data_IF_283338616453
#
_entry.id   IF_283338616453
#
_cell.length_a   1.000
_cell.length_b   1.000
_cell.length_c   1.000
_cell.angle_alpha   90.00
_cell.angle_beta   90.00
_cell.angle_gamma   90.00
#
_symmetry.space_group_name_H-M   'P 1'
#
loop_
_entity.id
_entity.type
_entity.pdbx_description
1 polymer ?
#
# COMPACT_ATOMS: atom_id res chain seq x y z
N UNK A 1 77.20 20.87 33.29
CA UNK A 1 75.25 21.26 32.51
C UNK A 1 75.56 22.38 33.47
N UNK A 2 75.22 23.98 32.32
CA UNK A 2 74.65 24.90 32.94
C UNK A 2 73.23 25.23 33.52
N UNK A 3 72.65 25.52 34.30
CA UNK A 3 71.35 26.06 35.20
C UNK A 3 70.65 25.77 34.02
N UNK A 4 71.01 26.68 33.00
CA UNK A 4 70.03 27.07 31.73
C UNK A 4 69.66 25.76 31.11
N UNK A 5 70.39 25.00 30.68
CA UNK A 5 69.90 23.81 29.74
C UNK A 5 69.18 22.69 30.79
N UNK A 6 69.48 22.91 31.78
CA UNK A 6 68.47 22.03 32.81
C UNK A 6 66.79 22.69 32.27
N UNK A 7 67.17 23.86 32.74
CA UNK A 7 65.86 24.71 32.49
C UNK A 7 65.11 24.46 31.20
N UNK A 8 66.14 24.57 29.97
CA UNK A 8 65.83 24.32 28.37
C UNK A 8 64.88 23.19 28.10
N UNK A 9 65.58 22.13 29.12
CA UNK A 9 65.41 20.51 28.40
C UNK A 9 64.23 20.52 29.39
N UNK A 10 63.88 21.08 30.48
CA UNK A 10 62.37 20.87 31.41
C UNK A 10 61.17 21.76 30.29
N UNK A 11 61.46 22.71 30.28
CA UNK A 11 60.43 23.80 29.34
C UNK A 11 60.15 22.61 27.91
N UNK A 12 61.04 22.04 27.54
CA UNK A 12 60.97 21.20 26.18
C UNK A 12 59.70 19.59 26.92
N UNK A 13 60.09 19.29 27.49
CA UNK A 13 59.37 18.09 27.63
C UNK A 13 58.38 18.37 28.90
N UNK A 14 58.07 19.39 29.52
CA UNK A 14 56.91 20.27 29.61
C UNK A 14 56.01 20.56 28.24
N UNK A 15 56.19 21.13 27.35
CA UNK A 15 55.66 21.30 26.03
C UNK A 15 55.36 20.36 25.20
N UNK A 16 56.33 19.39 25.45
CA UNK A 16 55.77 17.92 24.78
C UNK A 16 54.68 16.91 25.48
N UNK A 17 54.82 17.18 26.60
CA UNK A 17 53.33 16.38 27.42
C UNK A 17 52.14 17.34 27.13
N UNK A 18 52.30 18.51 27.93
CA UNK A 18 50.78 19.10 27.12
C UNK A 18 50.74 18.84 25.39
N UNK A 19 51.36 19.07 24.66
CA UNK A 19 51.17 18.68 23.08
C UNK A 19 50.33 17.14 23.04
N UNK A 20 51.09 16.23 23.91
CA UNK A 20 50.96 15.38 24.21
C UNK A 20 49.04 14.82 24.57
N UNK A 21 49.02 15.61 25.53
CA UNK A 21 47.39 16.12 26.09
C UNK A 21 46.53 16.50 25.61
N UNK A 22 46.74 17.60 24.83
CA UNK A 22 46.23 18.00 23.81
C UNK A 22 45.46 16.92 22.53
N UNK A 23 46.87 16.26 22.00
CA UNK A 23 46.36 14.71 21.32
C UNK A 23 45.76 14.22 21.37
N UNK A 24 45.83 13.34 22.68
CA UNK A 24 45.18 12.90 23.11
C UNK A 24 43.50 13.11 23.35
N UNK A 25 42.82 14.18 24.21
CA UNK A 25 42.26 14.99 23.87
C UNK A 25 41.45 15.46 22.24
N UNK A 26 41.90 15.53 21.69
CA UNK A 26 41.15 15.65 19.94
C UNK A 26 40.87 14.04 19.79
N UNK A 27 41.94 12.99 20.14
CA UNK A 27 41.41 12.06 19.57
C UNK A 27 40.19 11.15 20.20
N UNK A 28 40.23 11.51 21.87
CA UNK A 28 39.09 10.67 22.41
C UNK A 28 37.38 11.84 22.06
N UNK A 29 37.72 13.27 21.23
CA UNK A 29 36.30 14.21 20.96
C UNK A 29 36.19 13.66 19.60
N UNK A 30 37.02 12.94 18.45
CA UNK A 30 37.28 12.54 17.44
C UNK A 30 36.09 11.00 17.86
N UNK A 31 36.77 10.44 18.57
CA UNK A 31 36.22 9.39 18.97
C UNK A 31 34.57 9.16 19.51
N UNK A 32 34.70 9.76 20.22
CA UNK A 32 32.77 10.48 20.65
C UNK A 32 32.12 10.83 19.11
N UNK A 33 32.76 11.83 18.18
CA UNK A 33 31.60 11.82 17.30
C UNK A 33 31.88 10.73 16.33
N UNK A 34 32.65 9.57 16.23
CA UNK A 34 32.48 8.77 15.49
C UNK A 34 31.57 7.62 15.82
N UNK A 35 31.39 7.60 17.29
CA UNK A 35 30.55 6.72 18.25
C UNK A 35 28.78 7.15 17.82
N UNK A 36 28.81 8.26 17.88
CA UNK A 36 27.62 8.88 18.04
C UNK A 36 26.80 8.81 16.31
N UNK A 37 28.02 8.92 15.89
CA UNK A 37 27.94 8.39 13.82
C UNK A 37 27.45 7.16 13.39
N UNK A 38 28.08 6.05 14.21
CA UNK A 38 27.47 4.56 14.05
C UNK A 38 26.52 4.42 15.01
N UNK A 39 26.46 5.08 16.38
CA UNK A 39 24.83 4.57 16.48
C UNK A 39 23.44 5.17 15.88
N UNK A 40 24.14 6.37 14.93
CA UNK A 40 22.87 7.20 14.60
C UNK A 40 22.69 5.74 12.98
N UNK A 41 23.27 5.44 12.70
CA UNK A 41 23.52 4.59 10.98
C UNK A 41 22.86 3.42 11.90
N UNK A 42 23.28 2.63 12.59
CA UNK A 42 22.58 1.23 13.42
C UNK A 42 21.31 1.78 13.61
N UNK A 43 20.68 2.96 14.34
CA UNK A 43 19.65 3.00 14.36
C UNK A 43 18.52 3.44 13.15
N UNK A 44 19.59 3.75 12.17
CA UNK A 44 18.63 3.97 10.86
C UNK A 44 18.48 2.48 10.22
N UNK A 45 19.36 1.55 9.98
CA UNK A 45 19.52 0.42 9.70
C UNK A 45 18.49 -0.17 10.49
N UNK A 46 18.95 -0.28 11.58
CA UNK A 46 17.19 -1.19 12.30
C UNK A 46 15.73 -0.60 12.01
N UNK A 47 15.67 1.28 11.63
CA UNK A 47 14.46 1.15 11.15
C UNK A 47 13.65 0.72 9.95
N UNK A 48 15.51 1.27 9.21
CA UNK A 48 14.92 0.35 7.73
C UNK A 48 14.40 -1.60 7.74
N UNK A 49 15.54 -1.89 8.50
CA UNK A 49 14.57 -3.41 8.87
C UNK A 49 12.90 -3.49 9.16
N UNK A 50 13.00 -2.70 10.03
CA UNK A 50 11.67 -2.78 10.83
C UNK A 50 10.52 -2.40 9.96
N UNK A 51 10.71 -1.39 8.24
CA UNK A 51 10.00 -1.47 7.75
C UNK A 51 9.95 -1.91 6.61
N UNK A 52 10.72 -2.67 6.15
CA UNK A 52 10.63 -4.03 5.27
C UNK A 52 10.10 -5.06 6.04
N UNK A 53 10.10 -5.49 6.87
CA UNK A 53 9.53 -6.31 8.22
C UNK A 53 8.23 -5.85 7.33
N UNK A 54 7.30 -5.05 8.20
CA UNK A 54 5.98 -4.10 8.05
C UNK A 54 5.72 -4.64 6.54
N UNK A 55 6.47 -4.22 5.50
CA UNK A 55 6.21 -4.23 4.04
C UNK A 55 5.70 -5.14 3.77
N UNK A 56 6.24 -6.41 4.18
CA UNK A 56 6.58 -7.94 3.43
C UNK A 56 5.36 -8.21 4.34
N UNK A 57 4.90 -7.68 5.47
CA UNK A 57 3.56 -8.01 6.52
C UNK A 57 1.97 -7.92 6.01
N UNK A 58 1.99 -6.61 5.18
CA UNK A 58 0.98 -5.86 4.57
C UNK A 58 1.16 -6.71 3.37
N UNK A 59 2.28 -7.12 2.39
CA UNK A 59 1.77 -8.10 1.07
C UNK A 59 1.49 -9.17 1.09
N UNK A 60 1.51 -10.05 2.50
CA UNK A 60 0.83 -10.89 2.65
C UNK A 60 -0.45 -11.09 3.59
N UNK A 61 -0.84 -9.71 4.01
CA UNK A 61 -2.26 -9.83 3.93
C UNK A 61 -3.23 -9.50 2.97
N UNK A 62 -2.25 -8.60 2.13
CA UNK A 62 -3.07 -8.64 1.11
C UNK A 62 -3.49 -9.67 -0.01
N UNK A 63 -2.32 -10.43 -0.14
CA UNK A 63 -2.06 -11.79 -0.75
C UNK A 63 -3.58 -12.44 -0.08
N UNK A 64 -3.69 -13.01 1.03
CA UNK A 64 -4.47 -13.22 1.88
C UNK A 64 -5.89 -12.93 1.81
N UNK A 65 -6.34 -11.55 1.62
CA UNK A 65 -7.09 -10.94 1.36
C UNK A 65 -7.91 -11.50 -0.11
N UNK A 66 -6.93 -11.44 -1.19
CA UNK A 66 -7.30 -11.10 -2.72
C UNK A 66 -7.51 -13.16 -2.35
N UNK A 67 -6.68 -14.25 -1.85
CA UNK A 67 -7.92 -15.46 -1.81
C UNK A 67 -8.85 -15.91 -1.30
N UNK A 68 -9.14 -15.05 -0.18
CA UNK A 68 -10.49 -14.66 0.56
C UNK A 68 -11.47 -14.29 -0.36
N UNK A 69 -11.37 -13.16 -1.09
CA UNK A 69 -12.14 -12.34 -1.91
C UNK A 69 -12.50 -13.91 -3.19
N UNK A 70 -11.45 -14.51 -3.97
CA UNK A 70 -11.58 -15.55 -5.23
C UNK A 70 -12.51 -16.42 -4.83
N UNK A 71 -12.24 -16.44 -3.16
CA UNK A 71 -13.62 -17.62 -2.63
C UNK A 71 -14.66 -17.52 -2.58
N UNK A 72 -14.81 -16.02 -2.00
CA UNK A 72 -15.93 -16.26 -1.89
C UNK A 72 -17.31 -15.29 -3.29
N UNK A 73 -16.38 -14.93 -4.37
CA UNK A 73 -16.70 -15.00 -5.53
C UNK A 73 -17.11 -16.49 -6.00
N UNK A 74 -16.30 -17.12 -6.34
CA UNK A 74 -16.48 -18.92 -6.35
C UNK A 74 -17.81 -19.37 -5.65
N UNK A 75 -17.89 -19.03 -4.33
CA UNK A 75 -18.99 -19.38 -3.42
C UNK A 75 -20.22 -18.36 -4.02
N UNK A 76 -19.88 -17.46 -4.31
CA UNK A 76 -21.25 -16.44 -4.58
C UNK A 76 -22.01 -17.42 -5.99
N UNK A 77 -20.85 -17.98 -7.12
CA UNK A 77 -21.43 -17.97 -8.21
C UNK A 77 -21.91 -19.56 -8.10
N UNK A 78 -21.49 -20.45 -7.24
CA UNK A 78 -21.86 -21.56 -7.02
C UNK A 78 -23.32 -21.41 -6.44
N UNK A 79 -23.81 -20.94 -5.32
CA UNK A 79 -25.07 -20.51 -5.06
C UNK A 79 -25.84 -19.71 -6.06
N UNK A 80 -24.95 -19.15 -6.94
CA UNK A 80 -26.58 -18.77 -8.08
C UNK A 80 -26.83 -19.73 -8.67
N UNK A 81 -25.40 -20.80 -9.43
CA UNK A 81 -25.78 -21.75 -10.20
C UNK A 81 -27.17 -22.44 -9.35
N UNK A 82 -26.97 -22.65 -8.05
CA UNK A 82 -27.57 -23.49 -7.22
C UNK A 82 -29.51 -22.73 -7.44
N UNK A 83 -29.65 -21.60 -7.25
CA UNK A 83 -30.69 -20.93 -7.24
C UNK A 83 -30.98 -21.06 -8.30
N UNK A 84 -30.38 -20.57 -10.00
CA UNK A 84 -31.26 -20.83 -11.14
C UNK A 84 -31.58 -22.64 -11.34
N UNK A 85 -30.49 -23.37 -10.83
CA UNK A 85 -30.99 -24.88 -10.77
C UNK A 85 -32.76 -24.97 -10.22
N UNK A 86 -32.47 -24.62 -9.35
CA UNK A 86 -33.72 -24.39 -8.62
C UNK A 86 -34.97 -23.80 -9.26
N UNK A 87 -34.85 -22.44 -9.79
CA UNK A 87 -35.95 -22.05 -10.34
C UNK A 87 -36.26 -22.81 -11.42
N UNK A 88 -34.85 -23.30 -12.14
CA UNK A 88 -35.74 -24.35 -13.54
C UNK A 88 -36.46 -25.41 -12.85
N UNK A 89 -36.04 -26.10 -12.14
CA UNK A 89 -37.12 -27.09 -11.14
C UNK A 89 -38.52 -26.85 -10.93
N UNK A 90 -38.62 -26.00 -9.91
CA UNK A 90 -39.78 -25.09 -9.14
C UNK A 90 -40.86 -24.55 -11.04
N UNK A 91 -39.81 -23.98 -12.26
CA UNK A 91 -40.66 -23.64 -13.32
C UNK A 91 -41.42 -25.15 -13.92
N UNK A 92 -40.56 -25.53 -14.58
CA UNK A 92 -41.34 -27.27 -14.93
C UNK A 92 -41.98 -27.74 -13.56
N UNK A 93 -41.52 -28.17 -12.84
CA UNK A 93 -42.96 -28.46 -11.78
C UNK A 93 -44.83 -28.01 -12.31
N UNK A 94 -44.36 -26.14 -12.38
CA UNK A 94 -45.44 -25.64 -12.12
C UNK A 94 -45.89 -25.84 -13.72
N UNK A 95 -45.01 -25.98 -14.88
CA UNK A 95 -45.59 -26.40 -16.18
C UNK A 95 -46.25 -27.43 -15.63
N UNK A 96 -45.80 -28.85 -15.48
CA UNK A 96 -46.31 -30.02 -15.41
C UNK A 96 -47.47 -30.26 -14.40
N UNK A 97 -47.41 -28.96 -13.48
CA UNK A 97 -49.26 -28.96 -12.57
C UNK A 97 -50.09 -28.59 -13.13
N UNK A 98 -49.80 -27.37 -13.85
CA UNK A 98 -50.62 -26.72 -15.00
C UNK A 98 -50.94 -27.85 -16.18
N UNK A 99 -49.93 -28.34 -16.74
CA UNK A 99 -50.57 -29.11 -17.90
C UNK A 99 -51.29 -30.25 -17.30
N UNK A 100 -50.80 -30.89 -16.05
CA UNK A 100 -52.02 -31.41 -15.37
C UNK A 100 -53.43 -31.25 -15.02
N UNK A 101 -53.31 -30.00 -15.01
CA UNK A 101 -54.42 -29.02 -14.36
C UNK A 101 -55.25 -29.08 -15.57
N UNK A 102 -54.70 -28.74 -16.78
CA UNK A 102 -55.17 -28.42 -17.69
C UNK A 102 -55.56 -30.09 -18.56
N UNK A 103 -55.54 -31.27 -18.64
CA UNK A 103 -55.53 -32.22 -18.88
C UNK A 103 -56.97 -32.93 -18.17
N UNK A 104 -56.46 -32.69 -16.90
CA UNK A 104 -58.13 -33.13 -16.20
C UNK A 104 -59.24 -32.29 -16.53
N UNK A 105 -58.68 -30.82 -16.41
CA UNK A 105 -60.22 -30.19 -17.06
C UNK A 105 -60.85 -30.09 -18.34
N UNK A 106 -59.69 -30.51 -19.13
CA UNK A 106 -60.26 -31.25 -20.71
C UNK A 106 -60.86 -32.75 -20.87
N UNK A 107 -60.25 -33.43 -20.02
CA UNK A 107 -60.89 -34.75 -19.73
C UNK A 107 -62.56 -34.84 -18.97
N UNK A 108 -62.39 -33.97 -17.90
CA UNK A 108 -63.58 -33.92 -17.55
C UNK A 108 -64.97 -32.86 -18.63
N UNK A 109 -64.12 -31.68 -19.12
CA UNK A 109 -65.28 -30.96 -20.40
C UNK A 109 -65.16 -32.63 -21.61
N UNK A 110 -64.29 -33.52 -21.86
CA UNK A 110 -64.72 -34.23 -22.62
C UNK A 110 -65.78 -35.74 -22.03
N UNK A 111 -65.78 -35.81 -20.70
CA UNK A 111 -66.70 -36.77 -20.11
C UNK A 111 -68.16 -35.77 -20.26
N UNK A 112 -68.16 -34.83 -19.76
CA UNK A 112 -69.69 -33.23 -19.68
C UNK A 112 -69.92 -33.82 -21.33
N UNK A 113 -69.04 -33.54 -22.55
CA UNK A 113 -69.73 -33.55 -23.75
C UNK A 113 -70.16 -34.96 -23.91
N UNK A 114 -69.39 -36.10 -23.32
CA UNK A 114 -70.07 -37.21 -24.65
C UNK A 114 -70.94 -37.73 -23.61
N UNK A 115 -71.67 -36.80 -21.96
CA UNK A 115 -72.79 -37.59 -21.41
C UNK A 115 -73.52 -36.57 -22.44
N UNK A 116 -73.13 -35.71 -22.47
CA UNK A 116 -74.50 -34.45 -23.39
C UNK A 116 -74.91 -35.11 -24.57
N UNK A 117 -73.84 -35.24 -25.43
CA UNK A 117 -74.56 -36.71 -26.74
C UNK A 117 -74.97 -37.38 -26.30
N UNK A 118 -74.67 -38.46 -25.72
CA UNK A 118 -75.10 -39.47 -24.93
C UNK A 118 -76.83 -39.17 -24.40
N UNK A 119 -77.17 -37.99 -23.79
CA UNK A 119 -78.23 -37.50 -24.02
C UNK A 119 -79.23 -37.40 -24.82
N UNK A 120 -78.76 -36.57 -25.64
CA UNK A 120 -79.14 -36.42 -27.14
C UNK A 120 -79.59 -37.44 -28.00
N UNK A 121 -78.81 -38.20 -27.84
CA UNK A 121 -78.74 -39.54 -28.93
C UNK A 121 -80.25 -40.52 -27.99
N UNK A 122 -80.17 -40.65 -26.70
CA UNK A 122 -81.37 -40.98 -25.78
C UNK A 122 -82.64 -40.34 -26.05
N UNK A 123 -82.40 -38.85 -26.40
CA UNK A 123 -83.71 -38.28 -26.99
C UNK A 123 -83.73 -37.71 -28.30
N UNK A 124 -83.46 -37.74 -28.97
CA UNK A 124 -83.52 -38.50 -30.58
C UNK A 124 -84.28 -39.77 -31.21
N UNK A 125 -84.68 -40.37 -30.07
CA UNK A 125 -85.46 -41.47 -30.28
C UNK A 125 -87.16 -41.52 -30.27
N UNK A 126 -87.31 -40.15 -29.19
CA UNK A 126 -88.45 -39.39 -29.02
C UNK A 126 -88.63 -37.80 -29.71
N UNK A 127 -89.02 -38.51 -30.84
CA UNK A 127 -89.31 -37.32 -31.91
C UNK A 127 -90.99 -36.88 -31.90
N UNK A 128 -90.90 -35.33 -30.59
CA UNK A 128 -91.58 -34.53 -30.57
C UNK A 128 -91.99 -33.11 -29.54
N UNK A 129 -90.84 -32.64 -30.21
CA UNK A 129 -91.05 -31.54 -30.59
C UNK A 129 -89.56 -30.43 -31.00
N UNK A 130 -89.78 -29.92 -32.72
CA UNK A 130 -88.24 -29.68 -32.94
C UNK A 130 -88.47 -28.30 -32.40
N UNK A 131 -88.91 -27.67 -31.77
CA UNK A 131 -88.95 -25.73 -31.51
C UNK A 131 -88.38 -25.71 -30.07
N UNK A 132 -88.51 -26.65 -29.16
CA UNK A 132 -87.90 -26.50 -27.84
C UNK A 132 -86.65 -26.52 -27.76
N UNK A 133 -86.40 -27.26 -28.25
CA UNK A 133 -84.37 -27.90 -28.29
C UNK A 133 -83.59 -26.88 -28.79
N UNK A 134 -83.93 -25.78 -29.90
CA UNK A 134 -82.92 -25.23 -30.68
C UNK A 134 -83.12 -23.43 -29.32
N UNK A 135 -84.07 -23.40 -28.58
CA UNK A 135 -83.95 -22.58 -27.84
C UNK A 135 -83.08 -22.86 -27.01
N UNK A 136 -83.28 -23.63 -26.11
CA UNK A 136 -82.31 -24.31 -25.09
C UNK A 136 -80.64 -24.21 -25.48
N UNK A 137 -80.34 -24.19 -26.30
CA UNK A 137 -78.94 -24.45 -26.94
C UNK A 137 -78.31 -23.24 -27.13
N UNK A 138 -79.43 -21.97 -27.13
CA UNK A 138 -79.26 -20.80 -27.78
C UNK A 138 -78.68 -20.05 -26.22
N UNK A 139 -79.42 -20.53 -25.09
CA UNK A 139 -79.55 -19.90 -24.05
C UNK A 139 -77.90 -20.56 -23.19
N UNK A 140 -78.10 -22.07 -23.14
CA UNK A 140 -76.52 -22.19 -22.83
C UNK A 140 -75.50 -21.50 -23.69
N UNK A 141 -75.61 -21.56 -24.84
CA UNK A 141 -74.39 -20.65 -26.11
C UNK A 141 -74.28 -19.48 -25.06
N UNK A 142 -74.96 -18.59 -24.40
CA UNK A 142 -74.90 -17.23 -24.08
C UNK A 142 -74.45 -17.28 -22.70
N UNK A 143 -74.47 -18.10 -21.72
CA UNK A 143 -73.90 -18.59 -20.39
C UNK A 143 -72.55 -19.03 -20.71
N UNK A 144 -71.98 -19.78 -21.28
CA UNK A 144 -71.04 -20.48 -22.13
C UNK A 144 -70.16 -19.12 -22.45
N UNK A 145 -70.84 -17.97 -23.06
CA UNK A 145 -70.10 -17.01 -23.28
C UNK A 145 -69.69 -15.79 -22.69
N UNK A 146 -70.81 -15.75 -21.50
CA UNK A 146 -70.90 -15.01 -20.34
C UNK A 146 -69.15 -15.48 -19.17
N UNK A 147 -69.44 -16.79 -19.21
CA UNK A 147 -68.55 -17.54 -18.44
C UNK A 147 -67.08 -17.07 -18.97
N UNK A 148 -66.82 -17.33 -20.17
CA UNK A 148 -65.62 -16.93 -21.08
C UNK A 148 -64.70 -15.25 -20.60
N UNK A 149 -66.23 -14.97 -20.68
CA UNK A 149 -65.58 -13.43 -20.66
C UNK A 149 -65.38 -12.37 -19.41
N UNK A 150 -65.93 -13.49 -18.34
CA UNK A 150 -65.60 -13.04 -17.04
C UNK A 150 -64.22 -13.98 -16.86
N UNK A 151 -63.74 -15.18 -17.23
CA UNK A 151 -62.51 -15.87 -16.88
C UNK A 151 -61.32 -14.66 -17.80
N UNK A 152 -61.62 -14.26 -18.68
CA UNK A 152 -61.03 -13.39 -19.54
C UNK A 152 -60.05 -12.05 -18.87
N UNK A 153 -61.73 -11.56 -18.20
CA UNK A 153 -61.59 -10.32 -17.70
C UNK A 153 -60.67 -10.45 -15.91
N UNK A 154 -60.96 -11.64 -15.50
CA UNK A 154 -59.65 -12.26 -14.40
C UNK A 154 -58.48 -12.49 -14.81
N UNK A 155 -57.95 -12.69 -15.93
CA UNK A 155 -56.54 -13.16 -16.90
C UNK A 155 -55.98 -11.38 -16.93
N UNK A 156 -57.03 -10.50 -17.65
CA UNK A 156 -56.69 -9.20 -17.45
C UNK A 156 -56.25 -8.54 -16.27
N UNK A 157 -56.66 -8.68 -15.19
CA UNK A 157 -56.55 -8.09 -14.01
C UNK A 157 -55.27 -8.86 -13.46
N UNK A 158 -54.89 -10.00 -13.75
CA UNK A 158 -54.19 -10.39 -13.13
C UNK A 158 -52.70 -10.28 -13.99
N UNK A 159 -52.86 -10.12 -15.10
CA UNK A 159 -51.25 -9.19 -16.20
C UNK A 159 -51.47 -8.14 -15.66
N UNK A 160 -52.04 -7.42 -14.98
CA UNK A 160 -52.12 -5.75 -14.74
C UNK A 160 -51.70 -5.46 -13.53
N UNK A 161 -51.86 -6.66 -12.56
CA UNK A 161 -51.35 -7.29 -10.90
C UNK A 161 -49.37 -7.30 -11.14
N UNK A 162 -49.25 -8.39 -12.38
CA UNK A 162 -47.89 -8.60 -12.44
C UNK A 162 -47.04 -7.45 -13.20
N UNK A 163 -47.39 -6.58 -14.68
CA UNK A 163 -46.97 -5.72 -14.56
C UNK A 163 -46.82 -4.42 -13.59
N UNK A 164 -48.12 -4.35 -12.58
CA UNK A 164 -47.47 -3.74 -11.80
C UNK A 164 -46.43 -3.88 -10.76
N UNK A 165 -46.29 -5.44 -10.31
CA UNK A 165 -44.87 -6.03 -9.30
C UNK A 165 -43.69 -6.22 -10.21
N UNK A 166 -44.18 -6.18 -11.47
CA UNK A 166 -42.52 -6.01 -12.39
C UNK A 166 -41.67 -4.22 -12.19
N UNK A 167 -42.78 -3.61 -11.96
CA UNK A 167 -42.07 -1.78 -12.16
C UNK A 167 -42.10 -1.86 -11.03
N UNK A 168 -42.10 -2.56 -9.72
CA UNK A 168 -41.99 -2.13 -8.49
C UNK A 168 -40.78 -2.41 -8.11
N UNK A 169 -40.20 -4.16 -8.68
CA UNK A 169 -38.82 -4.42 -8.59
C UNK A 169 -38.06 -3.55 -9.60
N UNK A 170 -38.52 -3.66 -10.96
CA UNK A 170 -37.48 -2.64 -11.47
C UNK A 170 -37.39 -0.91 -10.85
N UNK A 171 -38.24 -0.53 -9.90
CA UNK A 171 -38.21 0.83 -9.41
C UNK A 171 -36.75 0.23 -7.96
N UNK A 172 -37.24 -0.47 -7.40
CA UNK A 172 -36.53 -1.09 -6.25
C UNK A 172 -34.74 -1.09 -6.90
N UNK A 173 -34.64 -1.82 -8.01
CA UNK A 173 -33.47 -2.58 -8.42
C UNK A 173 -32.69 -0.95 -8.91
N UNK A 174 -33.20 -0.14 -9.05
CA UNK A 174 -32.64 1.42 -9.87
C UNK A 174 -32.58 1.80 -8.30
N UNK A 175 -33.00 2.00 -7.70
CA UNK A 175 -32.59 3.06 -5.92
C UNK A 175 -31.36 1.57 -5.52
N UNK A 176 -31.17 0.77 -5.68
CA UNK A 176 -30.38 -0.51 -5.18
C UNK A 176 -29.21 0.19 -6.01
N UNK A 177 -29.04 0.50 -7.73
CA UNK A 177 -28.10 0.84 -8.43
C UNK A 177 -27.49 2.32 -7.83
N UNK A 178 -28.58 2.98 -7.37
CA UNK A 178 -27.68 4.34 -7.24
C UNK A 178 -26.85 4.31 -5.64
N UNK A 179 -27.42 3.52 -4.84
CA UNK A 179 -26.76 3.32 -3.53
C UNK A 179 -25.00 2.76 -3.79
N UNK A 180 -25.64 1.55 -4.66
CA UNK A 180 -24.10 1.19 -5.29
C UNK A 180 -23.11 2.54 -5.77
N UNK A 181 -23.93 3.41 -7.04
CA UNK A 181 -22.73 4.15 -7.55
C UNK A 181 -22.43 5.42 -6.40
N UNK A 182 -23.63 5.87 -5.47
CA UNK A 182 -23.01 6.65 -4.38
C UNK A 182 -21.90 6.04 -3.41
N UNK A 183 -22.08 4.75 -3.23
CA UNK A 183 -20.80 4.10 -2.07
C UNK A 183 -20.18 4.24 -2.90
N UNK A 184 -19.79 3.48 -4.27
CA UNK A 184 -18.36 3.88 -5.05
C UNK A 184 -17.49 5.50 -5.20
N UNK A 185 -18.48 6.63 -5.31
CA UNK A 185 -17.92 7.75 -5.39
C UNK A 185 -17.45 8.13 -3.84
N UNK A 186 -18.11 7.64 -2.73
CA UNK A 186 -16.84 7.87 -1.42
C UNK A 186 -16.39 7.32 -1.34
N UNK A 187 -16.35 6.01 -1.89
CA UNK A 187 -15.13 5.32 -1.69
C UNK A 187 -13.72 6.35 -3.16
N UNK A 188 -14.42 6.57 -3.52
CA UNK A 188 -13.24 7.06 -4.73
C UNK A 188 -12.42 8.18 -4.18
N UNK A 189 -13.49 9.21 -3.62
CA UNK A 189 -13.05 10.33 -2.72
C UNK A 189 -12.64 9.92 -1.41
N UNK A 190 -12.92 9.04 -1.10
CA UNK A 190 -11.89 8.72 0.28
C UNK A 190 -10.43 8.45 -0.15
N UNK A 191 -10.04 7.39 -1.43
CA UNK A 191 -9.00 6.92 -1.94
C UNK A 191 -8.13 8.15 -2.24
N UNK A 192 -8.63 9.21 -2.77
CA UNK A 192 -8.20 10.19 -3.55
C UNK A 192 -7.35 11.36 -2.44
N UNK A 193 -8.24 11.15 -0.65
CA UNK A 193 -7.79 12.14 0.23
C UNK A 193 -6.66 11.34 0.40
N UNK A 194 -6.93 10.23 1.05
CA UNK A 194 -5.80 9.11 1.40
C UNK A 194 -4.59 9.08 0.71
N UNK A 195 -4.46 9.64 -0.54
CA UNK A 195 -3.01 9.59 -1.20
C UNK A 195 -2.65 10.77 -1.68
N UNK A 196 -3.89 12.08 -1.34
CA UNK A 196 -3.09 13.81 -1.11
C UNK A 196 -2.16 13.35 0.27
N UNK A 197 -2.94 13.02 1.20
CA UNK A 197 -2.23 12.74 2.77
C UNK A 197 -0.58 12.11 2.43
N UNK A 198 -0.69 11.07 1.37
CA UNK A 198 0.43 10.18 1.53
C UNK A 198 1.73 11.15 0.67
N UNK A 199 1.23 11.59 -0.54
CA UNK A 199 1.86 12.65 -1.00
C UNK A 199 2.56 13.61 -0.25
N UNK A 200 1.67 14.75 0.84
CA UNK A 200 1.64 15.27 1.42
C UNK A 200 3.44 14.69 2.08
N UNK A 201 3.00 13.32 2.82
CA UNK A 201 3.83 13.11 4.17
C UNK A 201 5.03 13.05 3.59
N UNK A 202 4.89 12.27 1.81
CA UNK A 202 6.18 12.51 1.43
C UNK A 202 6.75 13.54 0.97
N UNK A 203 6.21 14.81 0.61
CA UNK A 203 6.89 15.97 0.73
C UNK A 203 7.75 16.70 1.60
N UNK A 204 7.02 16.18 2.73
CA UNK A 204 7.33 17.03 4.34
C UNK A 204 8.28 15.85 4.76
N UNK A 205 8.69 15.15 4.19
CA UNK A 205 9.82 13.58 4.42
C UNK A 205 11.11 14.03 3.66
N UNK A 206 10.48 13.90 2.65
CA UNK A 206 12.15 14.63 1.25
C UNK A 206 12.73 16.33 1.84
N UNK A 207 11.68 16.87 2.14
CA UNK A 207 11.86 18.46 2.75
C UNK A 207 13.31 18.08 4.00
N UNK A 208 12.69 16.96 4.71
CA UNK A 208 13.12 16.87 5.83
C UNK A 208 14.57 16.30 5.61
N UNK A 209 15.20 15.63 4.77
CA UNK A 209 16.10 15.11 4.51
C UNK A 209 16.92 16.07 4.07
N UNK A 210 15.87 17.33 3.41
CA UNK A 210 17.17 18.35 2.31
C UNK A 210 17.55 19.30 3.95
N UNK A 211 16.72 19.45 4.72
CA UNK A 211 17.40 20.08 5.37
C UNK A 211 18.07 19.65 6.39
N UNK A 212 18.09 17.96 6.56
CA UNK A 212 19.51 17.56 7.23
C UNK A 212 20.96 17.24 6.44
N UNK A 213 20.69 17.54 5.02
CA UNK A 213 21.82 18.03 4.05
C UNK A 213 22.36 18.95 4.78
N UNK A 214 21.62 20.20 4.18
CA UNK A 214 21.80 21.75 4.54
C UNK A 214 22.66 21.55 6.03
N UNK A 215 22.01 21.14 6.99
CA UNK A 215 23.15 21.57 8.17
C UNK A 215 24.25 20.36 8.25
N UNK A 216 24.53 19.06 7.44
CA UNK A 216 25.54 18.65 7.55
C UNK A 216 26.45 19.34 6.23
N UNK A 217 25.94 20.01 5.49
CA UNK A 217 27.01 20.59 4.82
C UNK A 217 27.48 22.36 5.68
N UNK A 218 26.78 22.57 6.05
CA UNK A 218 26.89 23.92 7.17
C UNK A 218 27.84 23.52 7.74
N UNK A 219 28.19 22.12 8.90
CA UNK A 219 28.70 21.82 9.56
C UNK A 219 30.09 21.17 8.73
N UNK A 220 30.06 21.01 7.46
CA UNK A 220 31.77 20.35 6.82
C UNK A 220 32.33 22.08 6.88
N UNK A 221 31.19 23.07 6.26
CA UNK A 221 31.74 24.12 6.07
C UNK A 221 32.66 24.75 7.15
N UNK A 222 31.64 24.96 8.28
CA UNK A 222 32.18 25.48 9.92
C UNK A 222 33.74 24.65 10.40
N UNK A 223 33.55 23.69 9.75
CA UNK A 223 34.95 22.61 10.35
C UNK A 223 36.10 22.86 9.39
N UNK A 224 35.87 23.08 7.71
CA UNK A 224 36.74 23.87 7.06
C UNK A 224 37.64 24.68 7.30
N UNK A 225 36.39 25.72 7.57
CA UNK A 225 36.61 26.92 7.86
C UNK A 225 37.50 27.41 9.08
N UNK A 226 37.41 26.53 10.42
CA UNK A 226 38.47 26.69 11.19
C UNK A 226 39.73 25.43 10.99
N UNK A 227 39.84 24.91 10.11
CA UNK A 227 40.71 24.49 9.53
C UNK A 227 41.61 25.39 9.07
N UNK A 228 41.17 26.00 8.54
CA UNK A 228 41.68 27.44 7.69
C UNK A 228 42.42 28.04 8.27
N UNK A 229 41.53 28.88 8.94
CA UNK A 229 41.67 29.39 10.01
C UNK A 229 43.11 29.18 11.22
N UNK A 230 43.07 28.25 11.16
CA UNK A 230 44.46 27.42 12.70
C UNK A 230 45.45 27.16 11.26
N UNK A 231 45.13 27.08 10.00
CA UNK A 231 46.64 26.83 9.04
C UNK A 231 46.98 28.18 8.70
N UNK A 232 45.84 29.27 8.89
CA UNK A 232 46.57 30.67 8.32
C UNK A 232 47.54 31.46 9.60
N UNK A 233 47.55 30.77 10.70
CA UNK A 233 47.71 31.44 12.14
C UNK A 233 48.95 30.70 11.95
N UNK A 234 49.41 29.55 11.99
CA UNK A 234 50.18 28.36 11.56
C UNK A 234 51.63 29.15 10.56
N UNK A 235 50.82 29.66 9.92
CA UNK A 235 51.57 30.39 8.98
C UNK A 235 52.08 31.28 8.99
N UNK A 236 51.53 32.24 9.25
CA UNK A 236 51.97 33.82 10.19
C UNK A 236 53.08 33.08 11.17
N UNK A 237 52.98 32.07 12.14
CA UNK A 237 54.06 31.77 12.92
C UNK A 237 55.25 31.34 12.33
N UNK A 238 55.15 30.43 11.74
CA UNK A 238 56.23 29.74 10.76
C UNK A 238 57.21 31.20 9.98
N UNK A 239 56.38 32.18 9.24
CA UNK A 239 57.01 33.14 8.38
C UNK A 239 57.63 34.35 9.35
N UNK A 240 56.97 34.52 10.61
CA UNK A 240 57.69 35.05 11.61
C UNK A 240 59.10 34.59 12.07
N UNK A 241 59.13 33.04 12.22
CA UNK A 241 60.26 32.20 12.50
C UNK A 241 61.26 32.63 11.68
N UNK A 242 60.56 32.45 10.20
CA UNK A 242 61.71 32.46 9.21
C UNK A 242 62.21 33.96 8.95
N UNK A 243 62.13 35.26 9.30
CA UNK A 243 62.27 36.10 9.16
C UNK A 243 63.36 36.21 10.11
N UNK A 244 62.98 35.49 11.58
CA UNK A 244 63.88 35.98 12.72
C UNK A 244 64.93 35.03 12.53
N UNK A 245 64.99 33.74 11.94
CA UNK A 245 65.86 33.00 11.30
C UNK A 245 67.05 33.72 10.34
N UNK A 246 66.12 34.14 9.73
CA UNK A 246 67.33 35.02 8.19
C UNK A 246 68.03 35.91 8.59
N UNK A 247 66.93 36.98 10.04
CA UNK A 247 68.24 38.18 10.61
C UNK A 247 69.45 37.24 11.90
N UNK A 248 68.67 36.45 12.37
CA UNK A 248 70.34 35.19 12.95
C UNK A 248 71.09 34.81 12.19
N UNK A 249 70.88 34.73 11.13
CA UNK A 249 71.95 34.52 10.02
C UNK A 249 72.56 35.23 9.40
N UNK A 250 72.37 36.70 9.30
CA UNK A 250 73.15 37.64 9.41
C UNK A 250 73.79 38.25 10.51
N UNK A 251 73.86 38.04 11.51
CA UNK A 251 74.55 38.32 12.45
C UNK A 251 75.29 37.28 13.12
N UNK A 252 75.24 35.86 12.61
CA UNK A 252 76.30 34.57 12.77
C UNK A 252 77.30 34.52 12.26
N UNK A 253 78.81 34.33 12.70
CA UNK A 253 79.71 34.71 12.60
C UNK A 253 80.56 33.06 12.13
N UNK A 254 79.20 32.08 12.89
CA UNK A 254 79.66 30.47 12.87
C UNK A 254 79.46 29.74 11.78
N UNK A 255 80.09 28.89 11.29
CA UNK A 255 79.92 27.82 10.53
C UNK A 255 78.68 26.88 10.93
N UNK A 256 78.29 26.59 12.20
CA UNK A 256 77.60 25.85 12.83
C UNK A 256 76.00 26.57 12.32
N UNK A 257 76.08 28.14 12.40
CA UNK A 257 74.84 29.07 12.10
C UNK A 257 74.64 28.98 10.77
N UNK A 258 75.62 28.45 9.58
CA UNK A 258 75.02 28.65 8.49
C UNK A 258 74.27 27.08 8.20
N UNK A 259 74.61 26.04 7.90
CA UNK A 259 74.45 24.78 8.53
C UNK A 259 72.46 24.62 9.12
N UNK A 260 72.80 25.07 10.37
CA UNK A 260 70.92 25.36 11.21
C UNK A 260 70.18 25.72 10.03
N UNK A 261 70.92 27.22 9.56
CA UNK A 261 70.02 28.08 8.63
C UNK A 261 69.38 27.07 7.30
N UNK A 262 70.74 26.77 6.99
CA UNK A 262 70.26 25.59 5.89
C UNK A 262 69.47 24.18 5.96
N UNK A 263 69.62 23.93 7.20
CA UNK A 263 68.61 22.98 7.82
C UNK A 263 66.99 23.55 7.43
N UNK A 264 66.65 24.89 8.19
CA UNK A 264 65.45 25.32 8.19
C UNK A 264 64.85 26.12 6.59
N UNK A 265 66.08 26.29 6.31
CA UNK A 265 65.36 26.59 4.37
C UNK A 265 64.77 25.42 4.12
N UNK A 266 65.71 24.19 3.70
CA UNK A 266 65.09 22.86 3.49
C UNK A 266 64.17 22.55 3.90
N UNK A 267 63.38 22.63 5.45
CA UNK A 267 61.97 22.30 5.79
C UNK A 267 61.11 22.98 5.61
N UNK A 268 61.11 24.82 5.22
CA UNK A 268 60.30 25.36 4.58
C UNK A 268 60.22 25.22 3.19
N UNK A 269 61.24 24.60 2.14
CA UNK A 269 61.00 24.36 0.80
C UNK A 269 59.99 22.80 1.08
N UNK A 270 60.30 21.95 1.65
CA UNK A 270 59.52 20.82 1.78
C UNK A 270 57.83 21.11 2.34
N UNK A 271 58.09 21.65 3.27
CA UNK A 271 56.41 22.26 3.50
C UNK A 271 55.66 23.06 2.28
N UNK A 272 56.21 23.89 1.71
CA UNK A 272 55.94 24.59 0.89
C UNK A 272 55.57 23.87 -0.48
N UNK A 273 56.22 22.48 -0.52
CA UNK A 273 55.97 21.50 -1.53
C UNK A 273 54.90 20.65 -1.33
N UNK A 274 54.56 20.44 -0.04
CA UNK A 274 53.25 19.69 0.52
C UNK A 274 51.92 20.05 0.85
N UNK A 275 52.04 21.43 0.61
CA UNK A 275 51.16 22.60 0.97
C UNK A 275 50.55 22.37 -0.48
N UNK A 276 51.87 22.32 -1.61
CA UNK A 276 50.89 22.55 -3.14
C UNK A 276 51.04 21.57 -3.44
N UNK A 277 50.84 20.20 -3.09
CA UNK A 277 50.75 18.75 -3.26
C UNK A 277 49.28 18.85 -3.38
N UNK A 278 48.90 19.19 -1.87
CA UNK A 278 47.52 19.05 -1.27
C UNK A 278 47.07 19.97 -2.15
N UNK A 279 47.27 21.01 -2.27
CA UNK A 279 46.08 21.57 -2.82
C UNK A 279 45.44 21.10 -4.51
N UNK A 280 46.82 21.06 -4.94
CA UNK A 280 47.06 20.14 -6.08
C UNK A 280 45.39 19.03 -6.14
N UNK A 281 45.46 18.05 -5.23
CA UNK A 281 44.98 17.04 -4.96
C UNK A 281 43.65 17.25 -4.43
N UNK A 282 43.29 18.45 -3.76
CA UNK A 282 41.92 19.25 -3.47
C UNK A 282 40.98 19.59 -4.87
N UNK A 283 42.10 20.06 -5.48
CA UNK A 283 41.28 20.71 -7.11
C UNK A 283 40.81 19.42 -7.74
N UNK A 284 41.81 18.59 -7.36
CA UNK A 284 41.85 17.08 -8.36
C UNK A 284 40.13 16.40 -8.24
N UNK A 285 40.16 16.59 -6.46
CA UNK A 285 38.47 15.58 -5.90
C UNK A 285 37.51 16.83 -6.18
N UNK A 286 37.56 18.38 -6.24
CA UNK A 286 36.46 19.00 -6.67
C UNK A 286 36.20 18.95 -8.35
N UNK A 287 37.05 18.75 -9.13
CA UNK A 287 36.85 18.69 -10.83
C UNK A 287 36.28 16.84 -10.60
N UNK A 288 36.41 15.91 -10.14
CA UNK A 288 36.38 14.67 -9.68
C UNK A 288 34.47 14.51 -9.39
N UNK A 289 33.81 15.16 -8.58
CA UNK A 289 32.99 15.46 -8.38
C UNK A 289 31.97 16.21 -9.04
N UNK A 290 32.92 17.33 -9.39
CA UNK A 290 31.88 18.32 -10.76
C UNK A 290 31.51 17.68 -11.87
N UNK A 291 32.42 16.15 -12.31
CA UNK A 291 32.43 15.31 -13.63
C UNK A 291 31.45 14.06 -13.23
N UNK A 292 31.56 14.11 -11.96
CA UNK A 292 30.26 12.59 -11.40
C UNK A 292 29.21 13.41 -11.51
N UNK A 293 28.35 14.68 -11.10
CA UNK A 293 27.48 15.52 -11.14
C UNK A 293 27.07 15.44 -12.33
N UNK A 294 28.03 15.82 -13.44
CA UNK A 294 27.08 16.55 -14.76
C UNK A 294 26.84 14.68 -15.35
N UNK A 295 28.17 13.91 -15.16
CA UNK A 295 27.19 12.40 -15.95
C UNK A 295 26.14 12.29 -15.18
N UNK A 296 25.65 12.44 -14.19
CA UNK A 296 24.10 11.67 -13.25
C UNK A 296 23.09 12.70 -13.80
N UNK A 297 23.54 14.01 -14.50
CA UNK A 297 22.55 14.85 -14.83
C UNK A 297 22.40 14.52 -16.82
N UNK A 298 23.43 14.10 -17.14
CA UNK A 298 22.89 13.36 -18.34
C UNK A 298 23.34 12.22 -18.61
N UNK A 299 23.19 11.27 -17.68
CA UNK A 299 22.04 9.81 -17.60
C UNK A 299 20.65 10.78 -17.32
N UNK A 300 20.43 11.21 -16.56
CA UNK A 300 18.86 11.56 -16.57
C UNK A 300 18.58 12.48 -17.56
N UNK A 301 18.86 12.95 -18.57
CA UNK A 301 18.43 13.68 -19.68
C UNK A 301 18.30 12.32 -21.38
N UNK A 302 19.19 11.39 -20.71
CA UNK A 302 19.06 10.58 -21.57
C UNK A 302 18.05 9.53 -21.16
N UNK A 303 17.69 9.08 -19.94
CA UNK A 303 16.59 8.94 -19.66
C UNK A 303 15.29 9.21 -19.76
N UNK A 304 15.19 10.55 -19.75
CA UNK A 304 14.16 11.26 -20.22
C UNK A 304 13.49 11.39 -21.22
N UNK A 305 14.75 11.87 -22.97
CA UNK A 305 14.76 11.59 -23.80
C UNK A 305 14.05 10.09 -24.46
N UNK A 306 14.99 9.11 -23.25
CA UNK A 306 14.18 7.64 -24.29
C UNK A 306 12.80 7.55 -23.72
N UNK A 307 12.18 7.98 -22.49
CA UNK A 307 11.09 8.32 -22.14
C UNK A 307 9.93 8.78 -23.10
N UNK A 308 10.58 9.70 -23.54
CA UNK A 308 9.98 10.52 -24.72
C UNK A 308 9.50 9.68 -26.10
N UNK A 309 10.66 9.26 -26.48
CA UNK A 309 10.61 7.97 -27.87
C UNK A 309 10.32 7.00 -27.76
N UNK A 310 10.25 6.24 -26.63
CA UNK A 310 9.10 5.31 -26.33
C UNK A 310 7.64 5.90 -25.79
N UNK A 311 7.10 7.25 -25.83
CA UNK A 311 5.60 7.17 -25.60
C UNK A 311 5.48 7.68 -27.68
N UNK A 312 6.01 7.38 -28.16
CA UNK A 312 6.28 7.61 -29.34
C UNK A 312 4.89 8.12 -30.15
N UNK A 313 4.94 9.22 -31.07
CA UNK A 313 3.69 9.96 -31.45
C UNK A 313 2.42 9.18 -31.71
N UNK A 314 2.03 9.18 -30.63
CA UNK A 314 0.70 8.46 -30.25
C UNK A 314 -0.19 10.22 -29.65
N UNK A 315 -0.62 10.61 -30.49
CA UNK A 315 -1.48 12.29 -30.15
C UNK A 315 -2.46 11.97 -29.24
N UNK A 316 -1.95 11.51 -28.22
CA UNK A 316 -2.39 11.35 -26.35
C UNK A 316 -2.36 12.98 -26.67
N UNK A 317 -3.62 13.24 -26.61
CA UNK A 317 -3.86 15.05 -25.69
C UNK A 317 -3.73 14.73 -24.41
N UNK A 318 -2.61 15.08 -23.89
CA UNK A 318 -2.34 14.90 -22.23
C UNK A 318 -2.78 16.22 -21.87
N UNK A 319 -3.69 16.76 -22.29
CA UNK A 319 -3.80 18.54 -21.90
C UNK A 319 -4.18 18.42 -20.21
N UNK A 320 -4.40 17.59 -19.85
CA UNK A 320 -4.69 17.33 -18.28
C UNK A 320 -3.45 16.24 -17.15
N UNK A 321 -3.01 15.72 -18.02
CA UNK A 321 -1.80 14.68 -16.74
C UNK A 321 -1.36 15.43 -15.70
N UNK A 322 -1.36 15.94 -14.68
CA UNK A 322 -0.58 16.91 -14.26
C UNK A 322 0.88 15.95 -13.96
N UNK A 323 2.17 17.15 -13.71
CA UNK A 323 3.35 16.55 -13.55
C UNK A 323 3.87 15.15 -12.76
N UNK A 324 2.72 15.22 -11.56
CA UNK A 324 2.61 14.42 -10.64
C UNK A 324 2.39 13.02 -10.82
N UNK A 325 1.58 13.05 -12.06
CA UNK A 325 1.05 11.25 -12.30
C UNK A 325 2.33 10.78 -13.16
N UNK A 326 2.52 11.55 -14.13
CA UNK A 326 3.82 11.72 -14.85
C UNK A 326 4.91 11.16 -14.12
N UNK A 327 5.78 11.92 -12.80
CA UNK A 327 6.44 11.02 -11.96
C UNK A 327 6.50 9.55 -11.22
N UNK A 328 4.87 9.65 -11.07
CA UNK A 328 4.52 8.00 -10.64
C UNK A 328 4.62 7.24 -11.18
N UNK A 329 4.05 7.06 -12.37
CA UNK A 329 4.44 6.15 -14.05
C UNK A 329 5.54 5.88 -13.36
N UNK A 330 6.65 7.10 -13.54
CA UNK A 330 8.04 6.65 -14.09
C UNK A 330 9.14 6.22 -12.90
N UNK A 331 8.38 6.50 -11.66
CA UNK A 331 8.66 5.71 -10.26
C UNK A 331 8.51 4.12 -9.89
N UNK A 332 7.64 3.98 -10.57
CA UNK A 332 6.80 2.42 -10.67
C UNK A 332 7.16 1.83 -12.19
N UNK A 333 7.52 2.32 -12.65
CA UNK A 333 8.92 1.50 -13.69
C UNK A 333 10.39 1.51 -13.37
N UNK A 334 10.43 2.35 -12.44
CA UNK A 334 11.72 1.76 -12.25
C UNK A 334 12.17 0.66 -11.27
N UNK A 335 11.02 0.38 -10.13
CA UNK A 335 10.86 -0.40 -8.81
C UNK A 335 11.01 -1.79 -9.93
N UNK A 336 10.12 -1.90 -11.15
CA UNK A 336 10.21 -3.11 -11.54
C UNK A 336 11.35 -3.74 -12.19
N UNK A 337 12.67 -2.47 -11.90
CA UNK A 337 14.00 -3.49 -13.10
C UNK A 337 15.12 -3.59 -12.46
N UNK A 338 14.92 -3.72 -11.27
CA UNK A 338 16.56 -4.27 -10.62
C UNK A 338 16.88 -5.61 -10.92
N UNK A 339 17.96 -5.90 -11.84
CA UNK A 339 18.50 -7.37 -11.91
C UNK A 339 19.19 -8.07 -10.92
N UNK A 340 18.38 -8.99 -10.56
CA UNK A 340 18.64 -9.97 -9.60
C UNK A 340 19.92 -10.72 -9.89
N UNK A 341 21.16 -10.15 -8.76
CA UNK A 341 22.39 -10.94 -9.46
C UNK A 341 22.53 -12.73 -8.87
N UNK A 342 22.78 -13.54 -9.57
CA UNK A 342 23.40 -14.73 -9.85
C UNK A 342 23.68 -15.09 -8.32
N UNK A 343 22.74 -16.44 -7.93
CA UNK A 343 23.59 -17.06 -7.21
C UNK A 343 24.00 -18.92 -7.71
N UNK A 344 24.78 -18.99 -7.90
CA UNK A 344 25.43 -20.33 -8.50
C UNK A 344 24.85 -21.35 -7.66
N UNK A 345 24.64 -22.74 -8.47
CA UNK A 345 23.74 -23.67 -8.01
C UNK A 345 24.79 -24.78 -7.31
N UNK A 346 24.62 -24.85 -6.54
CA UNK A 346 26.02 -26.35 -5.31
C UNK A 346 24.81 -27.40 -5.25
N UNK A 347 24.71 -28.40 -5.73
CA UNK A 347 23.82 -29.47 -6.11
C UNK A 347 24.77 -30.29 -4.60
N UNK A 348 23.87 -30.63 -3.71
CA UNK A 348 24.18 -31.51 -2.55
C UNK A 348 22.97 -32.54 -2.14
N UNK A 349 22.92 -34.07 -2.54
CA UNK A 349 21.89 -35.11 -2.94
C UNK A 349 21.25 -35.05 -1.73
N UNK A 350 19.95 -35.21 -1.53
CA UNK A 350 19.08 -36.23 -0.66
C UNK A 350 20.07 -36.97 0.29
N UNK A 351 19.75 -36.80 2.08
CA UNK A 351 19.40 -38.10 2.42
C UNK A 351 18.40 -37.61 3.75
N UNK A 352 17.66 -38.73 3.79
CA UNK A 352 16.04 -38.55 4.39
C UNK A 352 16.92 -39.04 5.72
N UNK A 353 15.97 -39.08 6.88
CA UNK A 353 15.91 -39.22 8.45
C UNK A 353 14.67 -38.67 9.04
N UNK A 354 13.51 -38.57 9.12
CA UNK A 354 12.81 -39.28 10.04
C UNK A 354 13.31 -39.30 11.90
N UNK A 355 12.33 -38.67 12.17
CA UNK A 355 12.49 -39.56 13.84
C UNK A 355 12.13 -37.49 14.75
N UNK A 356 11.07 -38.01 15.95
CA UNK A 356 10.50 -36.78 16.33
C UNK A 356 10.40 -36.31 17.95
N UNK A 357 9.61 -35.71 18.28
CA UNK A 357 9.72 -35.63 19.80
C UNK A 357 11.30 -35.09 20.75
N UNK A 358 11.02 -33.82 20.93
CA UNK A 358 10.91 -33.50 22.94
C UNK A 358 10.78 -32.43 22.55
N UNK A 359 9.36 -32.40 24.27
CA UNK A 359 8.94 -31.25 24.78
C UNK A 359 10.04 -31.13 26.48
N UNK A 360 10.67 -29.66 26.19
CA UNK A 360 10.85 -28.82 27.67
C UNK A 360 10.60 -27.49 27.99
N UNK A 361 9.36 -26.91 28.16
CA UNK A 361 9.36 -26.50 29.51
C UNK A 361 10.93 -25.73 30.14
N UNK A 362 10.40 -24.12 30.17
CA UNK A 362 10.08 -23.37 30.88
C UNK A 362 9.84 -21.96 30.35
N UNK A 363 8.37 -21.49 31.01
CA UNK A 363 8.42 -20.92 31.85
C UNK A 363 8.71 -19.37 31.37
N UNK A 364 7.89 -18.78 31.25
CA UNK A 364 7.82 -17.47 31.04
C UNK A 364 6.03 -16.12 30.82
N UNK A 365 5.46 -15.87 31.85
CA UNK A 365 4.17 -15.55 31.83
C UNK A 365 4.04 -14.67 31.14
N UNK A 366 2.84 -14.06 30.44
CA UNK A 366 2.11 -12.92 29.99
C UNK A 366 0.73 -13.71 29.13
N UNK A 367 -0.54 -13.47 29.81
CA UNK A 367 -1.94 -13.85 29.59
C UNK A 367 -2.27 -12.34 28.20
N UNK A 368 -2.72 -13.44 27.54
CA UNK A 368 -3.81 -12.72 26.86
C UNK A 368 -4.86 -13.96 26.31
N UNK A 369 -5.95 -13.35 26.19
CA UNK A 369 -7.49 -14.39 26.39
C UNK A 369 -7.30 -14.73 24.66
N UNK A 370 -7.30 -15.71 24.16
CA UNK A 370 -8.02 -16.29 23.09
C UNK A 370 -8.99 -17.99 23.04
N UNK A 371 -10.09 -17.55 23.97
CA UNK A 371 -10.85 -18.61 24.00
C UNK A 371 -11.69 -18.78 22.55
N UNK A 372 -10.97 -19.84 21.52
CA UNK A 372 -11.60 -20.80 20.21
C UNK A 372 -12.21 -21.70 21.23
N UNK A 373 -13.59 -21.62 21.12
CA UNK A 373 -14.27 -22.81 22.05
C UNK A 373 -15.32 -23.26 20.47
N UNK A 374 -14.81 -23.77 19.71
CA UNK A 374 -15.33 -24.80 18.74
C UNK A 374 -16.28 -25.95 19.08
N UNK A 375 -16.84 -26.35 18.90
CA UNK A 375 -17.98 -27.76 19.00
C UNK A 375 -19.23 -27.75 20.40
N UNK A 376 -19.93 -27.56 20.25
CA UNK A 376 -21.52 -28.70 20.10
C UNK A 376 -22.44 -28.07 19.97
N UNK A 377 -23.25 -28.90 19.33
CA UNK A 377 -24.46 -29.20 19.12
C UNK A 377 -24.88 -30.79 19.66
N UNK A 378 -25.77 -31.47 20.53
CA UNK A 378 -26.58 -31.14 19.82
C UNK A 378 -27.90 -30.44 21.02
N UNK A 379 -29.40 -30.46 20.53
CA UNK A 379 -30.83 -31.10 20.52
C UNK A 379 -31.70 -29.94 20.48
N UNK A 380 -32.80 -30.43 19.35
CA UNK A 380 -34.26 -29.73 19.36
C UNK A 380 -34.80 -30.24 20.40
N UNK A 381 -35.79 -29.18 20.41
CA UNK A 381 -36.90 -28.65 20.80
C UNK A 381 -37.57 -27.47 21.21
N UNK A 382 -38.90 -26.67 20.85
CA UNK A 382 -39.81 -26.88 20.57
C UNK A 382 -40.37 -25.76 20.69
N UNK A 383 -41.69 -25.31 19.50
CA UNK A 383 -42.57 -24.46 19.58
C UNK A 383 -42.84 -23.85 20.45
N UNK A 384 -42.97 -22.39 20.20
CA UNK A 384 -43.90 -21.53 21.20
C UNK A 384 -43.70 -19.81 20.87
N UNK A 385 -44.87 -19.65 19.80
CA UNK A 385 -45.52 -18.26 19.57
C UNK A 385 -46.20 -18.09 21.18
N UNK A 386 -45.49 -16.55 21.16
CA UNK A 386 -46.48 -15.56 22.69
C UNK A 386 -46.00 -14.23 22.27
N UNK A 387 -46.92 -13.79 21.78
CA UNK A 387 -46.75 -11.87 21.55
C UNK A 387 -46.74 -11.51 22.85
N UNK A 388 -46.05 -10.34 23.19
CA UNK A 388 -46.08 -9.76 24.23
C UNK A 388 -45.45 -8.23 24.20
N UNK A 389 -46.31 -7.21 24.11
CA UNK A 389 -45.34 -5.95 24.11
C UNK A 389 -44.43 -5.15 25.14
N UNK A 390 -43.57 -4.06 24.81
CA UNK A 390 -42.19 -4.29 25.74
C UNK A 390 -41.50 -2.46 24.85
N UNK A 391 -42.26 -1.74 24.13
CA UNK A 391 -41.63 -0.19 23.88
C UNK A 391 -40.58 0.37 25.46
N UNK A 392 -39.82 0.25 24.96
CA UNK A 392 -38.67 1.51 25.52
C UNK A 392 -37.96 2.45 24.48
N UNK A 393 -37.90 3.20 24.66
CA UNK A 393 -37.52 4.41 24.10
C UNK A 393 -35.69 4.35 24.28
N UNK A 394 -35.16 4.93 23.23
CA UNK A 394 -33.28 5.09 23.25
C UNK A 394 -33.83 6.48 23.05
N UNK A 395 -33.32 7.38 24.05
CA UNK A 395 -33.19 8.51 24.61
C UNK A 395 -31.97 9.29 23.98
N UNK A 396 -31.55 9.92 22.90
CA UNK A 396 -30.35 10.51 22.69
C UNK A 396 -29.58 11.56 23.61
N UNK A 397 -28.71 11.01 24.45
CA UNK A 397 -27.95 12.28 25.06
C UNK A 397 -26.86 12.58 24.06
N UNK A 398 -27.39 14.06 23.21
CA UNK A 398 -25.93 14.79 22.43
C UNK A 398 -26.03 15.41 23.59
N UNK A 399 -24.12 15.95 24.12
CA UNK A 399 -23.37 16.43 24.90
C UNK A 399 -22.86 17.62 23.96
N UNK A 400 -23.62 18.74 24.39
CA UNK A 400 -23.29 19.87 23.92
C UNK A 400 -22.48 20.58 25.11
N UNK A 401 -21.40 21.28 25.32
CA UNK A 401 -20.58 22.12 26.51
C UNK A 401 -21.08 23.61 26.24
N UNK A 402 -21.58 24.55 27.17
CA UNK A 402 -21.35 26.01 27.48
C UNK A 402 -20.58 26.63 28.92
N UNK A 403 -19.58 27.02 28.45
CA UNK A 403 -18.78 28.16 29.59
C UNK A 403 -19.02 28.63 30.75
N UNK A 404 -19.05 28.67 31.78
CA UNK A 404 -18.84 29.93 32.15
C UNK A 404 -17.47 29.94 33.10
#
# INVERSE_FOLDING_TARGET
MDRQQAEALASIELKKNETKKIQEAEIAEKAKVINGQVQAQVSIALQKEKIANETQAMKREEEDAKVQLKTQEEEAKNDLKRAEETHKGEHNAALEASANTTAVDLDARIAKYKAIEAEWHGKAAVAGSKAVAAKRDEEDQKIMLQKANEEIKDQINAESGLKTAIRGQEEAKKQQDKQVTEATRNLEWMMRNESQQLATAQQVAAAKMRQEQELETAEKMNTTSAEMSQKQEDKGSLEVRAKEAEQNVKTASSESSVNAAKAIHEEIIKKQQEEQATKETAQQLQSSQTAQSQQSAEQYAQLLAESQAKMGNGNVNLTNASASQIALAELTHRLLRQPSSTFVPQSASISTAVGPSNVSQMMGVGQSNNTMLTGAQPANQTQQMSVGAGMRNITAQMHLPFAY
#
